data_IF_079548718761
#
_entry.id   IF_079548718761
#
_cell.length_a   1.000
_cell.length_b   1.000
_cell.length_c   1.000
_cell.angle_alpha   90.00
_cell.angle_beta   90.00
_cell.angle_gamma   90.00
#
_symmetry.space_group_name_H-M   'P 1'
#
loop_
_entity.id
_entity.type
_entity.pdbx_description
1 polymer ?
#
# COMPACT_ATOMS: atom_id res chain seq x y z
N UNK A 1 14.84 5.27 -1.69
CA UNK A 1 14.29 4.11 -2.39
C UNK A 1 14.94 2.99 -2.31
N UNK A 2 14.36 1.51 -2.26
CA UNK A 2 15.13 0.46 -2.32
C UNK A 2 15.98 -0.11 -3.51
N UNK A 3 16.27 0.92 -4.74
CA UNK A 3 16.98 0.56 -5.66
C UNK A 3 17.58 1.31 -5.75
N UNK A 4 18.67 1.81 -6.60
CA UNK A 4 19.90 2.48 -7.56
C UNK A 4 19.30 3.25 -8.09
N UNK A 5 19.78 4.34 -8.43
CA UNK A 5 19.48 5.51 -9.30
C UNK A 5 19.40 4.78 -10.67
N UNK A 6 21.31 4.12 -10.91
CA UNK A 6 21.48 3.58 -12.34
C UNK A 6 20.76 2.29 -12.71
N UNK A 7 19.64 1.93 -12.08
CA UNK A 7 19.36 0.49 -12.16
C UNK A 7 17.73 0.38 -13.10
N UNK A 8 17.37 0.10 -13.53
CA UNK A 8 16.27 0.15 -13.78
C UNK A 8 15.15 -0.20 -13.17
N UNK A 9 13.91 0.57 -12.56
CA UNK A 9 13.10 0.83 -11.65
C UNK A 9 12.41 -0.62 -11.67
N UNK A 10 12.98 -1.66 -11.23
CA UNK A 10 12.04 -2.79 -11.02
C UNK A 10 10.21 -2.49 -10.77
N UNK A 11 9.95 -1.70 -9.80
CA UNK A 11 9.04 -1.61 -9.66
C UNK A 11 7.81 -0.86 -10.62
N UNK A 12 8.49 -0.42 -11.09
CA UNK A 12 7.89 0.76 -12.55
C UNK A 12 7.31 -0.57 -13.42
N UNK A 13 8.26 -1.71 -14.18
CA UNK A 13 8.09 -2.66 -14.80
C UNK A 13 6.63 -3.70 -14.18
N UNK A 14 6.97 -3.75 -13.14
CA UNK A 14 6.24 -4.80 -12.54
C UNK A 14 4.87 -3.90 -12.33
N UNK A 15 4.37 -3.02 -11.97
CA UNK A 15 2.98 -1.92 -11.79
C UNK A 15 2.81 -1.73 -13.52
N UNK A 16 3.82 -1.84 -14.44
CA UNK A 16 3.37 -1.88 -15.23
C UNK A 16 2.38 -2.50 -16.32
N UNK A 17 2.97 -3.95 -15.12
CA UNK A 17 2.58 -5.68 -15.92
C UNK A 17 0.58 -5.66 -15.08
N UNK A 18 0.86 -5.14 -13.79
CA UNK A 18 -0.12 -4.78 -13.29
C UNK A 18 -1.15 -4.44 -14.24
N UNK A 19 -1.27 -2.72 -14.59
CA UNK A 19 -2.04 -2.36 -14.94
C UNK A 19 -2.57 -2.40 -16.16
N UNK A 20 -1.73 -3.29 -17.38
CA UNK A 20 -2.52 -4.48 -18.42
C UNK A 20 -3.13 -5.50 -17.89
N UNK A 21 -2.91 -5.99 -16.94
CA UNK A 21 -3.90 -6.97 -16.34
C UNK A 21 -4.98 -6.56 -15.99
N UNK A 22 -4.99 -5.44 -14.84
CA UNK A 22 -6.25 -4.32 -15.13
C UNK A 22 -6.91 -3.98 -16.09
N UNK A 23 -6.64 -3.87 -17.27
CA UNK A 23 -6.95 -3.50 -18.32
C UNK A 23 -7.73 -4.33 -18.94
N UNK A 24 -7.29 -5.46 -18.41
CA UNK A 24 -7.81 -6.53 -19.44
C UNK A 24 -9.15 -7.04 -18.98
N UNK A 25 -9.38 -7.04 -17.64
CA UNK A 25 -10.37 -7.50 -16.17
C UNK A 25 -11.34 -6.08 -16.23
N UNK A 26 -10.78 -5.20 -16.63
CA UNK A 26 -11.66 -3.84 -15.98
C UNK A 26 -13.38 -3.83 -16.89
N UNK A 27 -14.02 -3.77 -16.28
CA UNK A 27 -15.89 -3.93 -16.91
C UNK A 27 -16.47 -2.59 -15.96
N UNK A 28 -17.40 -3.10 -14.96
CA UNK A 28 -18.29 -1.63 -14.55
C UNK A 28 -18.64 -2.07 -12.80
N UNK A 29 -17.53 -3.14 -12.55
CA UNK A 29 -17.49 -3.41 -11.18
C UNK A 29 -15.79 -2.90 -10.57
N UNK A 30 -15.76 -2.30 -9.45
CA UNK A 30 -14.46 -1.87 -8.72
C UNK A 30 -13.39 -3.19 -9.03
N UNK A 31 -12.54 -2.34 -8.88
CA UNK A 31 -11.07 -3.59 -9.10
C UNK A 31 -10.28 -3.48 -8.04
N UNK A 32 -9.76 -3.96 -7.18
CA UNK A 32 -8.75 -3.37 -5.90
C UNK A 32 -7.52 -4.16 -6.22
N UNK A 33 -6.76 -3.61 -5.97
CA UNK A 33 -5.03 -3.75 -5.77
C UNK A 33 -4.67 -3.73 -4.71
N UNK A 34 -3.88 -4.97 -3.69
CA UNK A 34 -3.29 -4.80 -2.51
C UNK A 34 -2.51 -5.80 -2.33
N UNK A 35 -1.60 -5.31 -1.46
CA UNK A 35 0.00 -5.91 -0.35
C UNK A 35 0.53 -5.08 -0.66
N UNK A 36 1.94 -5.54 -0.48
CA UNK A 36 3.20 -4.94 -0.64
C UNK A 36 3.71 -4.65 -1.27
N UNK A 37 4.04 -3.25 -0.80
CA UNK A 37 4.64 -2.53 -2.55
C UNK A 37 5.81 -2.34 -2.29
N UNK A 38 5.87 -2.23 -0.76
CA UNK A 38 7.55 -1.77 -0.43
C UNK A 38 7.96 -0.26 -1.16
N UNK A 39 6.79 0.55 -0.74
CA UNK A 39 7.10 1.50 -0.98
C UNK A 39 6.13 2.72 -0.13
N UNK A 40 7.14 3.60 0.45
CA UNK A 40 6.30 4.35 1.98
C UNK A 40 5.28 5.37 1.01
N UNK A 41 4.15 5.67 1.32
CA UNK A 41 3.38 6.69 1.02
C UNK A 41 4.02 8.28 1.18
N UNK A 42 4.95 8.21 1.82
CA UNK A 42 5.58 9.82 2.39
C UNK A 42 6.97 9.99 1.35
N UNK A 43 7.34 9.46 0.78
CA UNK A 43 8.15 9.37 -0.62
C UNK A 43 7.73 9.76 -2.13
N UNK A 44 8.28 10.60 -2.35
CA UNK A 44 7.84 11.60 -3.18
C UNK A 44 8.47 10.72 -4.95
N UNK A 45 7.96 10.89 -5.57
CA UNK A 45 7.98 10.43 -6.97
C UNK A 45 8.48 9.14 -7.28
N UNK A 46 8.18 8.69 -6.10
CA UNK A 46 8.38 6.49 -6.28
C UNK A 46 7.00 5.77 -6.80
N UNK A 47 7.07 4.53 -5.98
CA UNK A 47 5.73 3.90 -6.68
C UNK A 47 4.62 4.45 -6.07
N UNK A 48 4.06 5.03 -4.33
CA UNK A 48 2.74 5.28 -4.03
C UNK A 48 2.57 6.66 -5.00
N UNK A 49 3.34 7.34 -5.61
CA UNK A 49 3.17 8.20 -6.03
C UNK A 49 2.55 8.03 -7.34
N UNK A 50 3.13 6.86 -8.37
CA UNK A 50 2.96 6.40 -9.79
C UNK A 50 1.76 5.82 -9.54
N UNK A 51 0.94 4.65 -8.55
CA UNK A 51 0.01 4.38 -8.11
C UNK A 51 -1.22 5.51 -8.04
N UNK A 52 -1.25 6.13 -7.19
CA UNK A 52 -2.05 7.02 -6.81
C UNK A 52 -2.12 8.38 -8.29
N UNK A 53 -1.07 8.86 -8.84
CA UNK A 53 -1.13 9.69 -10.04
C UNK A 53 -1.95 9.07 -11.21
N UNK A 54 -2.05 7.62 -11.18
CA UNK A 54 -2.72 7.06 -12.44
C UNK A 54 -4.16 6.83 -12.20
N UNK A 55 -4.39 6.89 -11.10
CA UNK A 55 -6.12 7.29 -10.46
C UNK A 55 -6.63 6.35 -9.55
N UNK A 56 -5.48 5.52 -8.86
CA UNK A 56 -5.63 4.64 -8.22
C UNK A 56 -6.21 5.16 -6.43
N UNK A 57 -7.08 4.66 -5.84
CA UNK A 57 -7.27 5.71 -4.74
C UNK A 57 -6.58 4.59 -3.57
N UNK A 58 -6.10 5.53 -2.55
CA UNK A 58 -5.51 4.66 -1.50
C UNK A 58 -6.53 4.44 0.05
N UNK A 59 -6.61 3.72 0.39
CA UNK A 59 -8.28 3.48 1.14
C UNK A 59 -7.58 4.43 2.50
N UNK A 60 -6.46 4.30 2.87
CA UNK A 60 -6.15 5.00 3.90
C UNK A 60 -5.98 6.23 3.74
N UNK A 61 -6.09 7.07 2.35
CA UNK A 61 -6.30 8.45 2.47
C UNK A 61 -7.44 9.07 2.57
N UNK A 62 -8.33 8.38 2.12
CA UNK A 62 -9.94 8.87 1.94
C UNK A 62 -10.87 7.58 2.95
N UNK A 63 -9.74 7.25 4.19
CA UNK A 63 -11.48 6.70 5.15
C UNK A 63 -11.29 7.48 6.22
N UNK A 64 -12.85 7.27 6.96
CA UNK A 64 -13.69 8.69 7.23
C UNK A 64 -12.83 7.91 9.09
N UNK A 65 -12.54 6.89 9.05
CA UNK A 65 -11.93 6.79 10.01
C UNK A 65 -10.65 5.77 9.97
N UNK A 66 -9.52 5.83 10.68
CA UNK A 66 -8.28 5.15 10.79
C UNK A 66 -7.95 4.96 11.87
N UNK A 67 -7.51 3.69 12.19
CA UNK A 67 -7.06 3.26 13.50
C UNK A 67 -5.57 2.60 13.32
N UNK A 68 -4.58 3.45 13.45
CA UNK A 68 -3.15 3.03 13.51
C UNK A 68 -2.77 3.39 11.73
N UNK A 69 -1.64 3.47 10.89
CA UNK A 69 -1.20 3.35 10.00
C UNK A 69 -0.24 2.47 9.46
N UNK A 70 0.98 2.13 10.15
CA UNK A 70 2.37 2.03 10.32
C UNK A 70 1.91 0.33 9.72
N UNK A 71 2.07 -0.26 8.72
CA UNK A 71 1.75 -1.60 8.31
C UNK A 71 3.55 -2.42 8.60
N UNK A 72 4.78 -1.61 9.20
CA UNK A 72 5.59 -2.60 9.28
C UNK A 72 6.02 -2.02 10.81
N UNK A 73 7.07 -2.86 11.50
CA UNK A 73 7.95 -2.13 12.65
C UNK A 73 8.71 -1.34 11.99
N UNK A 74 9.83 -0.86 13.32
CA UNK A 74 10.97 -0.03 12.56
C UNK A 74 11.99 -1.49 12.01
N UNK A 75 13.14 -1.42 11.50
CA UNK A 75 14.51 -1.95 11.58
C UNK A 75 13.79 -3.60 10.76
N UNK A 76 12.77 -3.72 9.83
CA UNK A 76 12.66 -4.98 9.66
C UNK A 76 14.04 -5.33 8.63
N UNK A 77 13.50 -6.39 8.17
CA UNK A 77 14.27 -7.02 6.35
C UNK A 77 14.25 -6.50 5.49
N UNK A 78 15.37 -5.48 4.81
CA UNK A 78 15.16 -5.13 3.94
C UNK A 78 14.84 -3.12 4.05
N UNK A 79 14.82 -3.07 5.56
CA UNK A 79 14.61 -1.78 6.05
C UNK A 79 15.33 -1.54 7.02
N UNK A 80 16.42 -1.91 7.66
CA UNK A 80 17.53 -2.08 8.43
C UNK A 80 18.09 -0.48 8.43
N UNK A 81 18.10 -0.38 10.03
CA UNK A 81 18.47 1.07 9.93
C UNK A 81 17.32 1.99 9.69
N UNK A 82 16.04 1.61 9.49
CA UNK A 82 15.35 2.89 9.58
C UNK A 82 14.60 2.62 10.88
N UNK A 83 14.41 3.38 11.21
CA UNK A 83 14.23 3.86 12.55
C UNK A 83 12.77 4.22 13.05
N UNK A 84 12.06 4.35 12.38
CA UNK A 84 10.10 4.67 12.23
C UNK A 84 9.80 3.60 11.52
N UNK A 85 8.52 3.52 11.91
CA UNK A 85 7.83 2.31 11.46
C UNK A 85 7.24 3.24 10.17
N UNK A 86 6.72 2.17 9.04
CA UNK A 86 6.34 2.72 7.66
C UNK A 86 5.49 1.60 7.28
N UNK A 87 4.06 2.55 6.38
CA UNK A 87 3.12 2.02 5.69
C UNK A 87 3.70 1.85 4.31
N UNK A 88 4.02 0.63 3.91
CA UNK A 88 4.30 0.24 2.77
C UNK A 88 3.01 -0.99 2.28
N UNK A 89 2.43 -1.84 3.02
CA UNK A 89 1.35 -2.26 2.45
C UNK A 89 0.10 -1.76 2.35
N UNK A 90 -0.78 -1.87 1.62
CA UNK A 90 -2.09 -0.92 0.66
C UNK A 90 -3.15 -1.70 0.34
N UNK A 91 -4.03 -1.15 -0.05
CA UNK A 91 -5.47 -1.42 -0.42
C UNK A 91 -6.06 -0.45 -1.08
N UNK A 92 -5.81 -0.66 -2.45
CA UNK A 92 -5.71 0.69 -3.63
C UNK A 92 -7.21 0.41 -4.35
N UNK A 93 -8.04 0.87 -4.48
CA UNK A 93 -9.60 0.99 -5.72
C UNK A 93 -8.79 1.73 -7.06
N UNK A 94 -9.34 0.63 -8.19
CA UNK A 94 -9.21 1.17 -9.64
C UNK A 94 -10.66 2.96 -9.56
N UNK A 95 -11.11 2.66 -8.79
CA UNK A 95 -12.73 3.59 -8.71
C UNK A 95 -12.60 4.41 -7.71
N UNK A 96 -13.51 5.54 -7.10
CA UNK A 96 -13.55 6.31 -6.62
C UNK A 96 -14.52 5.66 -5.67
N UNK A 97 -14.09 5.06 -3.56
CA UNK A 97 -15.21 4.61 -3.15
C UNK A 97 -15.33 5.20 -1.69
N UNK A 98 -16.24 5.10 -1.14
CA UNK A 98 -16.72 5.98 0.42
C UNK A 98 -15.66 4.75 1.37
N UNK A 99 -14.65 5.27 1.90
CA UNK A 99 -13.81 4.15 2.76
C UNK A 99 -14.56 4.83 4.24
N UNK A 100 -15.24 3.75 4.92
CA UNK A 100 -15.66 4.25 6.24
C UNK A 100 -14.93 4.02 7.64
N UNK A 101 -14.10 2.76 7.45
CA UNK A 101 -13.00 2.02 8.43
C UNK A 101 -11.61 1.71 7.95
N UNK A 102 -10.70 2.18 7.84
CA UNK A 102 -8.47 1.84 7.86
C UNK A 102 -8.34 1.17 9.06
N UNK A 103 -8.43 -0.01 9.37
CA UNK A 103 -7.30 -0.18 10.95
C UNK A 103 -6.31 -1.39 10.15
N UNK A 104 -5.16 -1.39 10.84
CA UNK A 104 -4.07 -2.05 11.55
C UNK A 104 -4.34 -3.19 11.82
N UNK A 105 -4.09 -4.68 12.01
CA UNK A 105 -4.10 -5.14 12.74
C UNK A 105 -3.31 -6.67 12.75
N UNK A 106 -3.13 -7.10 14.02
CA UNK A 106 -2.14 -8.20 14.51
C UNK A 106 -0.89 -7.14 14.37
N UNK A 107 -0.66 -5.79 14.97
CA UNK A 107 -0.01 -5.22 15.70
C UNK A 107 0.29 -4.99 17.06
N UNK A 108 0.13 -6.39 17.54
CA UNK A 108 0.51 -6.67 18.72
C UNK A 108 -0.28 -5.88 19.86
N UNK A 109 -1.46 -4.92 20.02
CA UNK A 109 -2.49 -3.97 20.51
C UNK A 109 -3.39 -4.59 20.91
N UNK A 110 -4.37 -5.39 20.13
CA UNK A 110 -5.50 -6.00 20.23
C UNK A 110 -5.22 -7.48 20.05
N UNK A 111 -4.52 -7.51 18.74
CA UNK A 111 -4.48 -9.14 18.45
C UNK A 111 -2.45 -9.37 18.45
N UNK A 112 -2.35 -10.47 18.24
CA UNK A 112 -0.83 -10.41 18.39
C UNK A 112 0.10 -9.91 17.37
N UNK A 113 1.49 -9.94 17.17
CA UNK A 113 1.69 -9.69 16.01
C UNK A 113 1.92 -11.62 14.97
N UNK A 114 1.68 -12.13 13.88
CA UNK A 114 2.32 -12.81 13.14
C UNK A 114 2.89 -13.06 12.39
N UNK A 115 3.53 -11.81 12.06
CA UNK A 115 4.06 -11.48 10.88
C UNK A 115 5.33 -10.64 11.13
N UNK A 116 6.19 -10.32 10.50
CA UNK A 116 6.84 -9.00 10.25
C UNK A 116 6.05 -7.59 9.52
N UNK A 117 5.46 -8.12 8.85
CA UNK A 117 3.89 -7.27 8.48
C UNK A 117 2.61 -7.28 9.12
N UNK A 118 2.21 -6.19 9.58
CA UNK A 118 0.68 -6.22 10.28
C UNK A 118 -0.22 -6.32 9.21
N UNK A 119 -1.43 -6.68 9.57
CA UNK A 119 -2.15 -6.51 8.65
C UNK A 119 -3.20 -5.60 8.48
N UNK A 120 -3.60 -5.24 7.51
CA UNK A 120 -4.50 -3.97 6.90
C UNK A 120 -6.21 -4.40 6.71
N UNK A 121 -6.85 -4.20 7.35
CA UNK A 121 -8.96 -4.41 7.50
C UNK A 121 -9.28 -3.03 6.80
N UNK A 122 -9.85 -3.07 5.66
CA UNK A 122 -10.70 -1.69 4.95
C UNK A 122 -12.22 -1.99 4.70
N UNK A 123 -13.13 -1.20 5.60
CA UNK A 123 -14.98 -1.55 5.13
C UNK A 123 -14.93 -0.17 4.13
N UNK A 124 -14.76 -0.73 3.02
CA UNK A 124 -16.23 0.30 2.29
C UNK A 124 -17.67 0.54 2.79
N UNK A 125 -18.12 1.54 2.63
CA UNK A 125 -19.15 1.90 2.96
C UNK A 125 -20.50 1.51 2.12
#
# INVERSE_FOLDING_TARGET
>A
SWWKEEEENPFLREWTSVEAAVKKLRGTSPIYVMGDVNNPADVRNEGYDLITNAGWQDAYAVAATRIGSATVPPAIDGWKGNEVPLRIDYIFSDQPQAVETYEVKFDGKKLPCVSDHYGVAVTYA
#
